data_IF_555935374333
#
_entry.id   IF_555935374333
#
_cell.length_a   1.000
_cell.length_b   1.000
_cell.length_c   1.000
_cell.angle_alpha   90.00
_cell.angle_beta   90.00
_cell.angle_gamma   90.00
#
_symmetry.space_group_name_H-M   'P 1'
#
loop_
_entity.id
_entity.type
_entity.pdbx_description
1 polymer ?
#
# COMPACT_ATOMS: atom_id res chain seq x y z
N UNK A 1 9.82 -21.16 27.45
CA UNK A 1 9.17 -20.11 27.52
C UNK A 1 8.46 -20.00 28.94
N UNK A 2 8.37 -18.89 30.27
CA UNK A 2 7.83 -19.29 31.76
C UNK A 2 6.42 -18.95 31.85
N UNK A 3 5.52 -19.79 32.06
CA UNK A 3 4.01 -20.13 31.83
C UNK A 3 3.18 -18.69 32.41
N UNK A 4 3.68 -17.72 33.01
CA UNK A 4 3.34 -16.88 33.43
C UNK A 4 3.49 -15.79 32.34
N UNK A 5 4.46 -15.56 31.90
CA UNK A 5 4.38 -14.73 30.25
C UNK A 5 3.33 -15.40 29.39
N UNK A 6 3.51 -16.52 29.27
CA UNK A 6 2.39 -16.95 28.12
C UNK A 6 1.36 -17.04 28.62
N UNK A 7 0.62 -17.06 29.78
CA UNK A 7 -0.44 -16.67 30.40
C UNK A 7 -0.83 -15.14 29.46
N UNK A 8 0.05 -14.26 29.64
CA UNK A 8 0.26 -13.11 29.49
C UNK A 8 -0.22 -12.55 27.72
N UNK A 9 0.31 -13.49 27.13
CA UNK A 9 0.07 -13.71 25.29
C UNK A 9 -1.66 -13.96 25.12
N UNK A 10 -2.08 -15.03 25.81
CA UNK A 10 -3.35 -15.53 25.91
C UNK A 10 -4.36 -14.49 26.40
N UNK A 11 -4.34 -13.96 27.32
CA UNK A 11 -5.09 -12.75 27.84
C UNK A 11 -5.27 -11.84 26.92
N UNK A 12 -4.09 -11.34 26.07
CA UNK A 12 -3.92 -10.22 25.00
C UNK A 12 -4.01 -10.49 24.04
N UNK A 13 -4.11 -11.88 23.48
CA UNK A 13 -4.88 -12.48 22.18
C UNK A 13 -6.20 -12.01 22.42
N UNK A 14 -6.57 -12.90 23.31
CA UNK A 14 -8.45 -13.29 23.44
C UNK A 14 -8.63 -11.00 23.38
N UNK A 15 -8.07 -10.48 23.67
CA UNK A 15 -8.60 -9.12 24.23
C UNK A 15 -8.64 -8.06 22.77
N UNK A 16 -7.32 -8.55 22.17
CA UNK A 16 -7.15 -7.88 20.83
C UNK A 16 -7.57 -8.66 19.65
N UNK A 17 -8.00 -10.16 19.32
CA UNK A 17 -9.08 -10.41 18.92
C UNK A 17 -10.71 -10.40 18.61
N UNK A 18 -10.71 -10.04 20.13
CA UNK A 18 -12.77 -9.68 20.51
C UNK A 18 -12.58 -8.09 19.92
N UNK A 19 -11.41 -7.26 20.08
CA UNK A 19 -11.79 -5.51 19.81
C UNK A 19 -12.34 -6.18 18.15
N UNK A 20 -11.70 -6.95 17.52
CA UNK A 20 -12.12 -6.80 16.03
C UNK A 20 -13.51 -7.42 15.19
N UNK A 21 -14.02 -8.35 16.39
CA UNK A 21 -15.34 -8.95 16.03
C UNK A 21 -16.39 -7.90 15.50
N UNK A 22 -16.15 -6.86 16.12
CA UNK A 22 -17.35 -5.51 15.40
C UNK A 22 -17.11 -4.87 14.44
N UNK A 23 -15.92 -5.34 13.48
CA UNK A 23 -15.79 -4.80 12.48
C UNK A 23 -16.42 -5.61 11.09
N UNK A 24 -17.62 -5.52 10.37
CA UNK A 24 -18.27 -6.03 9.55
C UNK A 24 -17.37 -6.00 8.47
N UNK A 25 -15.88 -4.91 8.04
CA UNK A 25 -16.08 -5.10 6.62
C UNK A 25 -14.51 -5.59 6.65
N UNK A 26 -14.04 -5.97 5.63
CA UNK A 26 -12.49 -6.94 5.52
C UNK A 26 -11.83 -5.96 4.45
N UNK A 27 -10.89 -6.53 4.48
CA UNK A 27 -9.60 -5.31 3.54
C UNK A 27 -9.76 -7.45 2.24
N UNK A 28 -9.09 -6.42 1.04
CA UNK A 28 -9.53 -7.30 -0.09
C UNK A 28 -9.05 -9.01 -0.05
N UNK A 29 -7.34 -8.55 0.90
CA UNK A 29 -7.16 -10.02 1.06
C UNK A 29 -7.59 -10.93 1.80
N UNK A 30 -8.61 -10.46 2.50
CA UNK A 30 -8.61 -11.48 3.60
C UNK A 30 -9.81 -12.59 2.98
N UNK A 31 -10.46 -12.83 2.47
CA UNK A 31 -11.20 -13.63 1.48
C UNK A 31 -9.97 -14.79 0.63
N UNK A 32 -9.11 -13.96 0.55
CA UNK A 32 -7.89 -14.66 -0.88
C UNK A 32 -7.22 -15.68 0.88
N UNK A 33 -6.58 -14.71 1.80
CA UNK A 33 -5.89 -15.49 2.74
C UNK A 33 -6.75 -16.35 3.46
N UNK A 34 -7.91 -16.15 3.61
CA UNK A 34 -8.87 -17.27 4.57
C UNK A 34 -8.40 -18.94 3.63
N UNK A 35 -8.16 -18.73 1.94
CA UNK A 35 -8.49 -19.83 1.60
C UNK A 35 -7.28 -20.84 1.20
N UNK A 36 -6.01 -20.27 2.09
CA UNK A 36 -4.49 -20.34 1.57
C UNK A 36 -4.51 -21.76 2.05
N UNK A 37 -3.72 -22.90 1.84
CA UNK A 37 -3.65 -23.66 2.15
C UNK A 37 -2.85 -23.62 3.82
N UNK A 38 -2.26 -25.02 4.34
CA UNK A 38 -0.95 -24.57 5.11
C UNK A 38 0.11 -25.38 4.46
N UNK A 39 0.46 -25.46 3.60
CA UNK A 39 1.80 -25.64 2.66
C UNK A 39 2.50 -24.66 2.95
N UNK A 40 2.12 -23.77 3.17
CA UNK A 40 3.60 -22.29 3.00
C UNK A 40 2.78 -21.34 4.09
N UNK A 41 3.45 -20.96 5.09
CA UNK A 41 3.73 -19.31 5.65
C UNK A 41 3.19 -18.52 5.17
N UNK A 42 2.48 -17.46 5.66
CA UNK A 42 1.69 -16.13 4.98
C UNK A 42 2.41 -15.21 5.67
N UNK A 43 2.70 -14.72 4.55
CA UNK A 43 3.54 -12.67 5.35
C UNK A 43 2.74 -12.09 4.29
N UNK A 44 2.11 -10.93 5.55
CA UNK A 44 1.47 -9.29 4.70
C UNK A 44 2.22 -8.68 5.03
N UNK A 45 3.22 -7.86 3.60
CA UNK A 45 3.50 -6.52 4.28
C UNK A 45 3.01 -5.46 3.56
N UNK A 46 3.13 -4.10 3.83
CA UNK A 46 2.43 -2.92 3.72
C UNK A 46 2.66 -1.89 4.19
N UNK A 47 2.25 -0.56 4.27
CA UNK A 47 2.78 1.07 4.57
C UNK A 47 2.23 0.78 5.78
N UNK A 48 2.34 1.40 7.01
CA UNK A 48 1.89 1.47 8.08
C UNK A 48 0.96 2.20 8.12
N UNK A 49 -0.76 1.77 9.22
CA UNK A 49 -1.84 2.72 8.72
C UNK A 49 -2.78 2.17 7.97
N UNK A 50 -2.40 0.97 7.13
CA UNK A 50 -3.32 0.76 6.03
C UNK A 50 -4.31 -0.87 6.88
N UNK A 51 -4.36 -0.95 8.01
CA UNK A 51 -5.17 -2.10 8.16
C UNK A 51 -4.42 -3.48 8.49
N UNK A 52 -3.33 -3.59 8.17
CA UNK A 52 -2.19 -5.09 8.35
C UNK A 52 -2.77 -6.01 9.53
N UNK A 53 -2.61 -5.05 10.75
CA UNK A 53 -3.01 -5.82 12.32
C UNK A 53 -4.57 -5.76 12.52
N UNK A 54 -5.42 -5.29 11.59
CA UNK A 54 -7.00 -5.24 11.95
C UNK A 54 -7.25 -6.69 10.84
N UNK A 55 -6.64 -7.05 9.77
CA UNK A 55 -6.32 -7.48 8.59
C UNK A 55 -6.09 -9.25 9.22
N UNK A 56 -4.73 -9.28 10.02
CA UNK A 56 -4.59 -10.39 11.00
C UNK A 56 -4.99 -10.87 11.96
N UNK A 57 -5.89 -9.69 12.68
CA UNK A 57 -6.74 -10.32 13.95
C UNK A 57 -8.28 -10.83 13.39
N UNK A 58 -9.05 -10.03 12.07
CA UNK A 58 -9.95 -10.70 11.69
C UNK A 58 -9.55 -12.31 11.12
N UNK A 59 -8.31 -12.55 10.67
CA UNK A 59 -8.04 -14.04 10.29
C UNK A 59 -7.94 -14.78 11.55
N UNK A 60 -7.12 -14.39 12.58
CA UNK A 60 -7.21 -15.32 14.08
C UNK A 60 -8.68 -15.36 14.47
N UNK A 61 -9.25 -14.46 14.28
CA UNK A 61 -10.99 -14.96 14.64
C UNK A 61 -11.75 -15.79 14.32
N UNK A 62 -11.22 -15.87 12.69
CA UNK A 62 -12.23 -17.08 11.82
C UNK A 62 -11.41 -18.63 12.11
N UNK A 63 -10.37 -18.54 12.69
CA UNK A 63 -9.53 -19.18 12.69
C UNK A 63 -9.18 -20.28 13.69
N UNK A 64 -9.39 -21.94 13.77
CA UNK A 64 -9.84 -22.77 14.81
C UNK A 64 -7.99 -22.60 15.58
N UNK A 65 -8.27 -22.71 17.20
CA UNK A 65 -7.11 -23.01 17.52
C UNK A 65 -5.85 -21.81 17.19
N UNK A 66 -6.32 -20.70 16.84
CA UNK A 66 -5.32 -19.60 16.72
C UNK A 66 -4.91 -19.15 17.77
N UNK A 67 -3.93 -18.75 17.81
CA UNK A 67 -2.82 -17.34 18.82
C UNK A 67 -2.47 -16.52 18.26
N UNK A 68 -2.52 -14.90 18.83
CA UNK A 68 -2.10 -13.64 18.22
C UNK A 68 -0.77 -13.15 19.12
N UNK A 69 0.34 -12.85 18.52
CA UNK A 69 1.14 -12.19 19.40
C UNK A 69 1.82 -11.07 18.35
N UNK A 70 1.79 -9.58 19.82
CA UNK A 70 2.23 -8.65 19.04
C UNK A 70 4.03 -8.72 18.99
N UNK A 71 4.87 -9.09 17.88
CA UNK A 71 6.15 -9.54 18.09
C UNK A 71 6.99 -7.89 18.90
N UNK A 72 6.27 -6.96 19.08
CA UNK A 72 6.79 -5.80 19.55
C UNK A 72 6.48 -5.41 20.75
N UNK A 73 6.20 -6.28 21.21
CA UNK A 73 5.13 -6.25 22.86
C UNK A 73 7.02 -6.70 23.62
N UNK A 74 7.12 -5.99 24.40
CA UNK A 74 8.19 -5.45 25.77
C UNK A 74 8.24 -6.57 26.21
N UNK A 75 7.13 -7.49 26.86
CA UNK A 75 7.26 -8.55 27.41
C UNK A 75 8.07 -9.56 26.94
N UNK A 76 7.88 -9.64 25.75
CA UNK A 76 8.30 -10.39 24.88
C UNK A 76 9.90 -10.75 24.25
N UNK A 77 10.47 -9.75 24.68
CA UNK A 77 11.59 -8.96 24.70
C UNK A 77 12.83 -9.78 24.26
N UNK A 78 12.81 -10.58 25.89
CA UNK A 78 13.87 -11.93 25.93
C UNK A 78 13.61 -13.11 25.36
N UNK A 79 12.44 -13.46 24.09
CA UNK A 79 11.76 -14.41 23.71
C UNK A 79 12.29 -14.45 22.04
N UNK A 80 12.58 -15.35 21.42
CA UNK A 80 12.65 -15.54 19.93
C UNK A 80 11.23 -15.91 19.45
N UNK A 81 11.21 -15.43 18.19
CA UNK A 81 9.97 -16.34 17.48
C UNK A 81 9.90 -17.44 17.74
N UNK A 82 10.77 -18.63 17.83
CA UNK A 82 11.30 -19.67 18.01
C UNK A 82 10.49 -19.93 19.04
N UNK A 83 10.74 -19.43 20.41
CA UNK A 83 10.57 -19.95 21.78
C UNK A 83 9.04 -19.66 22.02
N UNK A 84 8.02 -18.18 21.34
CA UNK A 84 6.59 -18.25 21.22
C UNK A 84 6.12 -19.10 20.52
N UNK A 85 6.36 -19.84 19.19
CA UNK A 85 6.28 -20.94 18.27
C UNK A 85 5.95 -22.13 19.12
N UNK A 86 7.11 -22.48 19.68
CA UNK A 86 7.36 -23.95 19.97
C UNK A 86 6.12 -23.71 21.43
N UNK A 87 6.12 -22.78 22.42
CA UNK A 87 5.18 -23.28 23.56
C UNK A 87 3.86 -22.51 23.25
N UNK A 88 3.22 -22.09 21.98
CA UNK A 88 2.03 -22.13 21.46
C UNK A 88 1.99 -23.78 21.14
N UNK A 89 2.58 -24.65 20.09
CA UNK A 89 2.04 -25.85 19.71
C UNK A 89 2.53 -26.84 20.98
N UNK A 90 3.19 -26.50 21.55
CA UNK A 90 3.00 -27.72 23.48
C UNK A 90 1.91 -27.10 23.85
N UNK A 91 1.21 -26.00 23.93
CA UNK A 91 -0.27 -26.36 24.27
C UNK A 91 -1.62 -25.99 23.50
N UNK A 92 -1.18 -26.41 21.97
CA UNK A 92 -2.26 -27.53 20.97
C UNK A 92 -3.00 -26.45 20.40
N UNK A 93 -2.41 -24.84 20.35
CA UNK A 93 -2.39 -23.98 19.01
C UNK A 93 -1.76 -25.13 18.10
N UNK A 94 -2.60 -24.49 16.68
CA UNK A 94 -1.83 -25.06 15.58
C UNK A 94 -2.16 -24.24 14.58
N UNK A 95 -2.11 -22.87 14.94
CA UNK A 95 -2.31 -21.30 14.33
C UNK A 95 -1.83 -19.94 14.81
N UNK A 96 -0.06 -19.67 14.39
CA UNK A 96 0.11 -18.05 15.23
C UNK A 96 0.06 -17.47 14.46
N UNK A 97 -0.64 -16.22 14.70
CA UNK A 97 -0.67 -14.60 14.14
C UNK A 97 0.37 -14.07 14.46
N UNK A 98 1.16 -13.53 14.03
CA UNK A 98 2.65 -12.65 13.94
C UNK A 98 2.40 -11.46 13.56
N UNK A 99 1.86 -10.15 14.52
CA UNK A 99 2.10 -9.01 14.13
C UNK A 99 3.25 -8.06 14.42
N UNK A 100 4.01 -7.74 13.27
CA UNK A 100 5.37 -6.73 12.84
C UNK A 100 6.22 -7.24 13.66
N UNK A 101 6.36 -8.94 12.74
CA UNK A 101 7.32 -10.03 13.45
C UNK A 101 8.99 -8.98 12.75
N UNK A 102 9.29 -8.16 12.21
CA UNK A 102 10.24 -7.55 11.47
C UNK A 102 11.42 -6.73 13.03
N UNK A 103 10.18 -6.96 13.98
CA UNK A 103 11.24 -6.13 15.11
C UNK A 103 11.79 -7.02 16.03
N UNK A 104 11.91 -8.27 15.49
CA UNK A 104 12.94 -9.71 15.70
C UNK A 104 13.89 -9.87 15.04
N UNK A 105 14.94 -9.64 15.81
CA UNK A 105 16.71 -9.82 14.60
C UNK A 105 17.04 -10.90 14.30
N UNK A 106 16.35 -12.00 14.37
CA UNK A 106 16.44 -13.57 13.89
C UNK A 106 15.59 -14.13 13.24
N UNK A 107 14.06 -13.41 12.91
CA UNK A 107 13.08 -13.99 12.62
C UNK A 107 13.18 -14.63 11.31
N UNK A 108 13.55 -14.87 10.84
CA UNK A 108 14.00 -15.18 9.22
C UNK A 108 14.23 -16.41 9.58
N UNK A 109 15.73 -16.61 10.89
CA UNK A 109 16.14 -17.84 10.67
C UNK A 109 15.20 -19.21 11.62
N UNK A 110 14.51 -18.22 12.67
CA UNK A 110 13.17 -18.58 13.57
C UNK A 110 11.55 -19.53 12.38
N UNK A 111 11.88 -18.50 11.47
CA UNK A 111 10.52 -18.86 10.60
C UNK A 111 10.96 -20.28 9.67
N UNK A 112 12.25 -20.44 9.29
CA UNK A 112 12.95 -21.70 8.93
C UNK A 112 12.78 -22.12 9.53
N UNK A 113 13.58 -22.59 10.70
CA UNK A 113 13.11 -23.51 11.56
C UNK A 113 12.11 -24.26 11.95
N UNK A 114 10.95 -23.46 12.36
CA UNK A 114 9.39 -23.31 12.60
C UNK A 114 8.72 -24.05 11.84
N UNK A 115 9.59 -23.98 10.00
CA UNK A 115 8.56 -24.33 8.84
C UNK A 115 9.57 -26.28 8.59
N UNK A 116 10.47 -26.38 8.77
CA UNK A 116 11.06 -27.45 8.13
C UNK A 116 10.84 -28.40 9.32
N UNK A 117 10.66 -28.04 10.78
CA UNK A 117 9.90 -28.88 12.00
C UNK A 117 7.96 -29.25 12.27
N UNK A 118 7.12 -28.12 10.84
CA UNK A 118 6.29 -28.46 10.75
C UNK A 118 4.73 -28.55 11.70
N UNK A 119 5.45 -28.02 13.15
CA UNK A 119 4.15 -28.03 14.22
C UNK A 119 3.11 -27.29 14.37
N UNK A 120 3.26 -26.01 14.02
CA UNK A 120 2.81 -25.03 13.31
C UNK A 120 2.43 -24.59 12.52
N UNK A 121 1.28 -23.64 11.93
CA UNK A 121 1.51 -22.64 10.71
C UNK A 121 1.51 -21.23 11.28
N UNK A 122 1.70 -20.61 10.42
CA UNK A 122 2.14 -19.31 11.08
C UNK A 122 1.69 -17.80 9.67
N UNK A 123 0.76 -17.37 10.35
CA UNK A 123 0.35 -16.18 9.31
C UNK A 123 1.41 -14.76 10.11
N UNK A 124 2.13 -13.61 9.54
CA UNK A 124 2.41 -13.05 9.64
C UNK A 124 2.49 -11.31 9.12
N UNK A 125 2.26 -10.23 10.08
CA UNK A 125 3.13 -9.09 9.15
C UNK A 125 4.22 -8.41 9.52
N UNK A 126 4.43 -7.52 8.24
CA UNK A 126 5.79 -6.78 8.77
C UNK A 126 5.35 -5.21 7.70
N UNK A 127 6.57 -4.28 8.15
CA UNK A 127 6.67 -3.05 7.28
C UNK A 127 6.91 -3.41 5.73
N UNK A 128 6.61 -3.08 4.56
CA UNK A 128 7.75 -3.01 3.24
C UNK A 128 8.49 -3.19 3.31
N UNK A 129 9.33 -2.96 3.93
CA UNK A 129 11.01 -3.43 4.50
C UNK A 129 11.44 -4.64 4.44
N UNK A 130 10.61 -5.29 6.07
CA UNK A 130 10.12 -6.98 6.11
C UNK A 130 10.23 -7.86 4.63
N UNK A 131 9.77 -7.37 3.53
CA UNK A 131 9.72 -7.96 2.34
C UNK A 131 11.02 -8.29 1.94
N UNK A 132 11.53 -6.72 2.07
CA UNK A 132 13.31 -7.10 1.25
C UNK A 132 14.01 -7.94 2.23
N UNK A 133 13.91 -8.32 3.52
CA UNK A 133 14.85 -8.90 4.57
C UNK A 133 14.50 -9.92 4.85
N UNK A 134 13.22 -10.82 3.87
CA UNK A 134 13.06 -12.26 4.04
C UNK A 134 14.15 -13.14 3.43
N UNK A 135 15.10 -12.64 2.46
CA UNK A 135 16.20 -13.19 2.19
C UNK A 135 15.52 -14.57 1.21
N UNK A 136 16.61 -15.30 0.05
CA UNK A 136 16.65 -16.30 -0.83
C UNK A 136 16.19 -17.54 0.19
N UNK A 137 15.92 -17.85 1.42
CA UNK A 137 15.82 -19.12 2.41
C UNK A 137 14.62 -19.54 2.70
N UNK A 138 13.89 -18.25 2.70
CA UNK A 138 12.75 -17.93 3.59
C UNK A 138 11.44 -17.96 1.67
N UNK A 139 11.80 -18.10 0.71
CA UNK A 139 11.17 -17.91 -0.85
C UNK A 139 10.50 -19.19 -1.00
N UNK A 140 10.76 -20.48 -0.49
CA UNK A 140 10.08 -21.66 -0.65
C UNK A 140 9.27 -21.75 0.60
N UNK A 141 9.11 -21.74 1.79
CA UNK A 141 8.63 -21.55 2.78
C UNK A 141 7.27 -20.99 2.96
N UNK A 142 7.46 -19.29 2.52
CA UNK A 142 6.44 -18.04 2.76
C UNK A 142 5.72 -18.22 1.49
N UNK A 143 5.18 -17.24 1.80
CA UNK A 143 3.91 -16.48 0.07
C UNK A 143 3.99 -15.30 0.99
N UNK A 144 4.65 -14.26 0.25
CA UNK A 144 4.48 -12.69 0.30
C UNK A 144 2.83 -12.17 -0.22
N UNK A 145 1.71 -11.61 0.68
CA UNK A 145 1.30 -10.96 0.27
C UNK A 145 1.53 -9.19 0.24
N UNK A 146 1.99 -8.30 -0.62
CA UNK A 146 1.22 -6.88 -0.30
C UNK A 146 -0.02 -6.38 -0.06
N UNK A 147 -0.13 -6.21 0.61
CA UNK A 147 -1.54 -5.11 1.17
C UNK A 147 -1.39 -3.75 0.92
N UNK A 148 -1.66 -3.38 -0.45
CA UNK A 148 -1.95 -1.95 -0.85
C UNK A 148 -2.24 -1.24 0.01
N UNK A 149 -2.29 0.08 -0.19
CA UNK A 149 -3.16 1.46 0.62
C UNK A 149 -4.76 1.43 0.48
N UNK A 150 -5.75 1.40 1.36
CA UNK A 150 -7.26 1.06 1.04
C UNK A 150 -7.46 1.56 -0.44
N UNK A 151 -8.29 1.05 -1.34
CA UNK A 151 -8.64 1.21 -2.26
C UNK A 151 -9.90 2.63 -2.07
N UNK A 152 -10.46 3.16 -3.41
CA UNK A 152 -11.56 4.03 -3.09
C UNK A 152 -12.92 3.07 -2.72
N UNK A 153 -12.82 1.99 -3.42
CA UNK A 153 -13.79 0.90 -2.75
C UNK A 153 -13.76 0.81 -1.42
N UNK A 154 -13.13 0.43 -0.83
CA UNK A 154 -12.39 -0.02 0.44
C UNK A 154 -13.02 1.22 1.86
N UNK A 155 -12.64 2.37 1.31
CA UNK A 155 -12.56 3.32 1.99
C UNK A 155 -14.52 4.09 2.06
N UNK A 156 -15.03 3.85 1.25
CA UNK A 156 -16.38 3.82 1.00
C UNK A 156 -16.99 2.53 2.12
N UNK A 157 -16.76 1.68 1.94
CA UNK A 157 -17.12 0.54 2.96
C UNK A 157 -16.76 0.35 3.51
N UNK A 158 -15.43 0.89 4.40
CA UNK A 158 -14.99 0.93 5.91
C UNK A 158 -15.47 1.99 6.41
N UNK A 159 -15.56 3.13 5.80
CA UNK A 159 -15.93 4.81 6.64
C UNK A 159 -17.64 4.66 6.41
N UNK A 160 -17.74 4.82 5.42
CA UNK A 160 -19.45 4.67 4.92
C UNK A 160 -20.07 3.70 4.75
N UNK A 161 -19.52 2.46 5.26
CA UNK A 161 -20.72 1.42 4.93
C UNK A 161 -21.45 1.32 3.34
N UNK A 162 -21.13 1.54 2.17
CA UNK A 162 -21.35 1.92 1.22
C UNK A 162 -22.32 0.50 0.29
N UNK A 163 -21.60 -0.64 0.94
CA UNK A 163 -21.94 -1.74 0.32
C UNK A 163 -21.01 -2.12 -1.46
N UNK A 164 -20.12 -0.93 -1.42
CA UNK A 164 -19.80 -1.25 -2.91
C UNK A 164 -19.01 -2.14 -3.38
N UNK A 165 -18.65 -3.33 -4.68
CA UNK A 165 -18.43 -4.13 -4.98
C UNK A 165 -17.47 -3.91 -5.48
N UNK A 166 -16.35 -5.02 -5.98
CA UNK A 166 -15.33 -5.37 -6.68
C UNK A 166 -15.70 -5.02 -8.04
N UNK A 167 -14.93 -4.11 -9.24
CA UNK A 167 -15.16 -4.00 -10.59
C UNK A 167 -14.27 -4.65 -11.04
N UNK A 168 -14.51 -5.21 -12.33
CA UNK A 168 -12.98 -5.21 -13.10
C UNK A 168 -13.06 -4.36 -14.48
N UNK A 169 -11.71 -4.18 -15.15
CA UNK A 169 -10.91 -3.57 -15.59
C UNK A 169 -11.92 -3.41 -17.22
N UNK A 170 -11.68 -4.59 -17.85
CA UNK A 170 -13.21 -4.74 -18.70
C UNK A 170 -14.79 -4.42 -18.67
N UNK A 171 -15.15 -4.36 -17.11
CA UNK A 171 -16.18 -4.17 -17.39
C UNK A 171 -16.32 -2.55 -17.42
N UNK A 172 -15.27 -1.85 -16.86
CA UNK A 172 -15.14 -0.29 -17.19
C UNK A 172 -14.99 0.23 -18.69
N UNK A 173 -13.91 -0.61 -19.42
CA UNK A 173 -13.91 -0.49 -20.70
C UNK A 173 -15.27 -1.27 -21.37
N UNK A 174 -16.30 -2.02 -21.36
CA UNK A 174 -17.39 -2.28 -21.97
C UNK A 174 -18.73 -1.15 -21.67
N UNK A 175 -18.96 -0.19 -22.36
CA UNK A 175 -19.77 0.74 -22.56
C UNK A 175 -20.82 0.60 -21.63
N UNK A 176 -21.60 -0.52 -21.86
CA UNK A 176 -23.17 -0.81 -21.68
C UNK A 176 -22.98 -1.27 -20.06
N UNK A 177 -21.83 -1.90 -19.64
CA UNK A 177 -21.79 -2.36 -18.20
C UNK A 177 -21.57 -1.17 -17.63
N UNK A 178 -20.52 -0.37 -17.94
CA UNK A 178 -20.07 0.69 -17.03
C UNK A 178 -21.09 2.02 -17.25
N UNK A 179 -21.74 2.12 -17.45
CA UNK A 179 -23.06 2.87 -17.32
C UNK A 179 -24.41 2.42 -16.48
N UNK A 180 -24.16 1.18 -16.47
CA UNK A 180 -24.85 0.04 -15.10
C UNK A 180 -24.50 0.81 -13.65
N UNK A 181 -22.67 0.41 -13.83
CA UNK A 181 -22.12 0.85 -13.08
C UNK A 181 -21.58 2.12 -12.24
N UNK A 182 -21.70 2.81 -13.35
CA UNK A 182 -21.76 4.58 -13.28
C UNK A 182 -23.20 4.71 -12.31
N UNK A 183 -24.23 4.26 -12.62
CA UNK A 183 -25.78 4.76 -12.14
C UNK A 183 -25.52 4.02 -10.75
N UNK A 184 -25.39 2.89 -10.69
CA UNK A 184 -25.38 2.41 -9.35
C UNK A 184 -24.78 2.77 -8.12
N UNK A 185 -23.50 3.64 -8.68
CA UNK A 185 -22.51 4.60 -7.84
C UNK A 185 -22.44 5.89 -8.15
N UNK A 186 -23.06 6.23 -8.66
CA UNK A 186 -23.40 7.98 -8.83
C UNK A 186 -22.79 8.46 -7.55
N UNK A 187 -23.51 8.36 -6.38
CA UNK A 187 -23.79 8.69 -5.35
C UNK A 187 -22.15 8.62 -4.91
N UNK A 188 -21.06 8.02 -5.10
CA UNK A 188 -20.43 7.76 -4.32
C UNK A 188 -18.77 8.67 -5.64
N UNK A 189 -19.39 8.80 -6.71
CA UNK A 189 -18.08 9.33 -7.25
C UNK A 189 -17.77 10.43 -6.91
N UNK A 190 -18.29 11.12 -6.38
CA UNK A 190 -17.40 12.82 -5.20
C UNK A 190 -16.87 12.34 -4.63
N UNK A 191 -16.42 11.33 -4.09
CA UNK A 191 -15.63 10.92 -2.85
C UNK A 191 -14.30 10.80 -2.97
N UNK A 192 -13.92 10.73 -4.30
CA UNK A 192 -12.33 10.39 -4.83
C UNK A 192 -11.81 11.80 -4.14
N UNK A 193 -12.27 13.00 -4.05
CA UNK A 193 -11.39 14.02 -3.42
C UNK A 193 -11.22 13.57 -1.82
N UNK A 194 -11.94 13.65 -1.40
CA UNK A 194 -11.80 13.00 0.11
C UNK A 194 -11.12 12.06 0.17
N UNK A 195 -11.25 11.07 -0.78
CA UNK A 195 -10.20 9.35 -0.27
C UNK A 195 -8.99 9.97 -0.87
N UNK A 196 -8.50 10.76 -2.32
CA UNK A 196 -7.60 11.37 -2.14
C UNK A 196 -6.81 11.89 -1.11
N UNK A 197 -7.39 12.87 -0.45
CA UNK A 197 -6.73 13.42 1.05
C UNK A 197 -6.60 12.73 2.12
N UNK A 198 -7.32 12.04 2.59
CA UNK A 198 -7.20 11.14 3.52
C UNK A 198 -7.57 9.50 3.51
N UNK A 199 -7.84 8.74 2.48
CA UNK A 199 -8.43 7.63 2.17
C UNK A 199 -7.29 7.05 1.93
N UNK A 200 -6.18 6.79 1.91
CA UNK A 200 -4.68 5.98 1.79
C UNK A 200 -4.47 5.44 3.45
N UNK A 201 -5.09 5.86 4.56
CA UNK A 201 -5.15 5.17 5.97
C UNK A 201 -6.22 4.98 6.11
N UNK A 202 -6.25 4.00 7.29
CA UNK A 202 -7.21 3.60 7.73
C UNK A 202 -7.65 4.10 9.32
N UNK A 203 -7.02 5.08 9.79
CA UNK A 203 -6.88 5.51 11.50
C UNK A 203 -7.85 7.02 10.40
N UNK A 204 -8.02 7.57 11.78
CA UNK A 204 -9.23 8.98 11.81
C UNK A 204 -8.43 9.94 11.57
N UNK A 205 -7.77 9.79 9.88
CA UNK A 205 -6.60 11.32 9.81
C UNK A 205 -7.30 12.31 9.34
N UNK A 206 -8.37 12.49 9.41
CA UNK A 206 -9.15 13.43 8.70
C UNK A 206 -9.66 14.59 9.93
N UNK A 207 -9.72 13.93 11.10
CA UNK A 207 -9.71 15.10 12.25
C UNK A 207 -8.42 15.83 12.48
N UNK A 208 -7.35 15.62 12.19
CA UNK A 208 -5.92 15.93 12.72
C UNK A 208 -4.92 16.32 11.21
N UNK A 209 -5.98 15.88 10.34
CA UNK A 209 -4.51 15.99 9.14
C UNK A 209 -4.22 17.32 8.85
N UNK A 210 -3.12 17.78 8.52
CA UNK A 210 -1.77 16.48 7.69
C UNK A 210 -1.21 15.60 8.85
N UNK A 211 -1.22 16.05 10.65
CA UNK A 211 0.10 15.69 11.77
C UNK A 211 0.33 14.49 11.76
N UNK A 212 -0.69 13.38 11.47
CA UNK A 212 -0.80 11.88 11.81
C UNK A 212 -0.31 11.15 10.60
N UNK A 213 -0.08 11.52 9.29
CA UNK A 213 0.11 11.39 8.02
C UNK A 213 1.81 11.60 7.87
N UNK A 214 1.77 13.03 8.64
CA UNK A 214 3.57 13.50 8.65
C UNK A 214 4.07 12.45 9.82
N UNK A 215 3.81 12.35 10.62
CA UNK A 215 4.10 11.04 11.42
C UNK A 215 4.61 10.25 11.66
N UNK A 216 3.99 9.56 10.34
CA UNK A 216 3.65 8.11 9.53
C UNK A 216 5.27 8.25 8.56
N UNK A 217 4.94 9.02 7.53
CA UNK A 217 5.83 9.96 6.62
C UNK A 217 7.55 9.86 8.22
N UNK A 218 7.82 10.70 8.37
CA UNK A 218 8.89 10.56 9.51
C UNK A 218 9.13 9.26 9.96
N UNK A 219 8.68 8.14 10.65
CA UNK A 219 8.28 7.27 11.11
C UNK A 219 9.21 5.92 9.52
N UNK A 220 8.36 6.23 8.86
CA UNK A 220 9.01 5.37 7.01
C UNK A 220 10.19 5.77 7.12
N UNK A 221 10.80 7.21 7.11
CA UNK A 221 12.34 7.60 6.90
C UNK A 221 13.40 7.11 7.81
N UNK A 222 12.67 7.30 9.06
CA UNK A 222 13.75 7.19 10.61
C UNK A 222 13.89 5.96 10.81
N UNK A 223 12.78 4.87 10.46
CA UNK A 223 12.88 3.34 10.87
C UNK A 223 13.22 2.26 9.64
N UNK A 224 11.52 2.46 8.74
CA UNK A 224 11.44 1.63 7.37
C UNK A 224 12.81 1.78 6.55
N UNK A 225 13.08 3.00 5.96
CA UNK A 225 14.14 3.77 5.15
C UNK A 225 15.31 2.74 5.88
N UNK A 226 15.90 3.03 7.45
CA UNK A 226 16.86 2.87 7.89
C UNK A 226 17.27 1.23 7.82
N UNK A 227 16.39 0.58 7.80
CA UNK A 227 16.07 -0.99 7.94
C UNK A 227 16.40 -1.75 5.86
N UNK A 228 16.80 -0.73 5.55
CA UNK A 228 16.52 -1.15 3.50
C UNK A 228 18.20 -0.54 3.27
N UNK A 229 18.58 0.56 3.97
CA UNK A 229 19.87 1.09 3.73
C UNK A 229 20.43 1.58 5.11
N UNK A 230 21.85 1.36 4.96
CA UNK A 230 22.77 2.45 6.01
C UNK A 230 22.27 4.11 5.59
N UNK A 231 21.40 4.71 6.64
CA UNK A 231 21.30 6.24 6.82
C UNK A 231 21.74 7.14 7.60
N UNK A 232 22.55 7.99 7.57
CA UNK A 232 22.96 9.16 8.48
C UNK A 232 21.83 10.31 8.33
N UNK A 233 22.32 11.51 9.09
CA UNK A 233 21.50 12.59 9.24
C UNK A 233 21.40 13.46 7.83
N UNK A 234 22.47 13.71 7.45
CA UNK A 234 22.74 14.16 5.50
C UNK A 234 21.57 13.64 4.72
N UNK A 235 21.53 12.20 4.74
CA UNK A 235 20.60 11.33 3.80
C UNK A 235 19.24 11.57 4.13
N UNK A 236 18.84 11.88 5.14
CA UNK A 236 17.60 12.16 6.28
C UNK A 236 17.00 13.06 5.51
N UNK A 237 17.85 14.07 5.89
CA UNK A 237 17.47 15.73 5.22
C UNK A 237 17.41 15.82 4.02
N UNK A 238 17.95 14.85 2.63
CA UNK A 238 18.02 14.67 1.33
C UNK A 238 17.03 14.26 0.76
N UNK A 239 16.56 12.86 1.86
CA UNK A 239 14.91 12.77 1.49
C UNK A 239 14.43 13.60 1.76
N UNK A 240 13.53 14.17 2.71
CA UNK A 240 13.34 15.32 2.54
C UNK A 240 12.72 16.04 1.66
N UNK A 241 14.05 16.43 0.85
CA UNK A 241 14.40 17.79 -0.10
C UNK A 241 14.11 17.14 -0.87
N UNK A 242 13.83 15.86 -1.37
CA UNK A 242 13.18 15.18 -2.14
C UNK A 242 12.25 15.41 -2.61
N UNK A 243 11.54 14.69 -1.39
CA UNK A 243 9.81 14.50 -0.92
C UNK A 243 9.04 15.67 -1.38
N UNK A 244 9.93 16.75 -1.09
CA UNK A 244 9.10 18.23 -0.76
C UNK A 244 9.28 18.63 -2.43
N UNK A 245 10.19 18.16 -3.20
CA UNK A 245 10.27 18.93 -4.45
C UNK A 245 9.30 17.70 -5.16
N UNK A 246 8.78 16.93 -5.04
CA UNK A 246 8.36 16.07 -6.16
C UNK A 246 6.95 16.38 -5.24
N UNK A 247 6.68 16.93 -4.20
CA UNK A 247 5.65 17.39 -3.42
C UNK A 247 4.56 18.35 -4.41
N UNK A 248 5.53 19.27 -4.96
CA UNK A 248 5.73 21.06 -5.67
C UNK A 248 5.39 20.53 -6.77
N UNK A 249 5.91 19.30 -7.55
CA UNK A 249 5.81 19.24 -8.88
C UNK A 249 5.25 18.54 -9.84
N UNK A 250 4.65 18.43 -10.49
CA UNK A 250 4.03 17.61 -11.40
C UNK A 250 4.68 15.91 -12.28
N UNK A 251 4.34 15.08 -11.93
CA UNK A 251 5.45 13.66 -12.29
C UNK A 251 6.08 13.87 -13.47
N UNK A 252 5.45 14.30 -14.37
CA UNK A 252 6.41 14.62 -15.82
C UNK A 252 7.31 15.43 -15.93
N UNK A 253 7.32 16.34 -14.68
CA UNK A 253 8.83 17.64 -14.67
C UNK A 253 9.87 17.06 -13.97
N UNK A 254 9.48 16.15 -13.47
CA UNK A 254 10.63 15.52 -12.54
C UNK A 254 11.83 14.54 -13.45
N UNK A 255 12.67 14.41 -13.76
CA UNK A 255 14.47 13.82 -14.20
C UNK A 255 14.87 14.17 -13.08
N UNK A 256 15.77 12.77 -12.70
CA UNK A 256 16.56 12.28 -11.85
C UNK A 256 17.64 13.44 -11.97
N UNK A 257 18.03 14.03 -13.29
CA UNK A 257 18.68 15.67 -12.91
C UNK A 257 18.51 16.64 -12.55
N UNK A 258 16.97 16.69 -12.69
CA UNK A 258 16.34 17.86 -12.10
C UNK A 258 16.62 17.52 -10.26
N UNK A 259 16.04 16.36 -9.87
CA UNK A 259 16.58 16.04 -8.47
C UNK A 259 17.47 16.20 -7.94
N UNK A 260 18.25 15.92 -8.71
CA UNK A 260 20.34 15.82 -7.98
C UNK A 260 20.49 17.28 -7.75
N UNK A 261 20.15 18.09 -8.83
CA UNK A 261 20.39 19.46 -8.79
C UNK A 261 20.32 20.54 -7.50
N UNK A 262 18.71 20.06 -7.53
CA UNK A 262 17.67 20.43 -6.23
C UNK A 262 18.15 20.24 -5.23
N UNK A 263 18.67 18.89 -4.99
CA UNK A 263 18.89 18.31 -3.39
C UNK A 263 20.56 18.30 -3.38
N UNK A 264 21.51 18.97 -4.25
CA UNK A 264 22.69 18.75 -4.27
C UNK A 264 23.75 17.67 -4.42
N UNK A 265 23.01 16.71 -4.69
CA UNK A 265 23.89 15.22 -5.15
C UNK A 265 23.79 14.58 -6.44
N UNK A 266 24.30 13.33 -6.55
CA UNK A 266 24.68 12.74 -7.52
C UNK A 266 23.29 11.91 -8.07
N UNK A 267 23.37 12.49 -9.21
CA UNK A 267 22.30 11.32 -9.84
C UNK A 267 22.39 9.75 -9.28
N UNK A 268 23.17 9.06 -9.31
CA UNK A 268 23.29 7.87 -8.81
C UNK A 268 22.62 7.71 -7.38
N UNK A 269 22.86 8.49 -6.90
CA UNK A 269 22.30 8.89 -5.15
C UNK A 269 20.79 8.95 -5.53
N UNK A 270 20.12 9.65 -6.40
CA UNK A 270 18.78 10.34 -6.33
C UNK A 270 18.52 9.02 -6.69
N UNK A 271 18.89 8.10 -7.94
CA UNK A 271 18.26 6.64 -8.44
C UNK A 271 18.06 5.59 -7.43
N UNK A 272 18.80 6.14 -6.65
CA UNK A 272 18.94 4.82 -5.38
C UNK A 272 17.90 5.14 -4.20
N UNK A 273 17.89 6.69 -4.24
CA UNK A 273 17.05 6.99 -3.23
C UNK A 273 15.62 6.75 -3.36
N UNK A 274 15.26 6.95 -4.57
CA UNK A 274 14.33 6.91 -5.73
C UNK A 274 13.62 5.77 -5.43
N UNK A 275 14.58 4.45 -5.53
CA UNK A 275 14.16 3.19 -5.68
C UNK A 275 13.67 2.49 -4.08
N UNK A 276 14.58 3.26 -3.07
CA UNK A 276 14.60 2.43 -1.71
C UNK A 276 13.42 3.40 -1.05
N UNK A 277 13.00 4.50 -1.63
CA UNK A 277 11.09 5.01 -1.33
C UNK A 277 10.28 4.20 -2.35
N UNK A 278 10.36 3.97 -3.21
CA UNK A 278 9.30 3.05 -3.75
C UNK A 278 9.44 1.65 -2.72
N UNK A 279 10.69 0.86 -2.36
CA UNK A 279 10.86 -0.27 -1.50
C UNK A 279 9.91 0.27 -0.30
N UNK A 280 9.82 1.35 0.72
CA UNK A 280 9.34 1.59 1.76
C UNK A 280 7.60 1.73 1.39
N UNK A 281 7.52 2.07 0.18
CA UNK A 281 6.08 2.38 0.22
C UNK A 281 5.75 4.00 0.08
N UNK A 282 6.67 4.67 -0.08
CA UNK A 282 6.58 6.40 -0.17
C UNK A 282 6.19 6.55 -1.35
N UNK A 283 6.95 6.04 -2.30
CA UNK A 283 6.50 6.52 -4.07
C UNK A 283 6.43 5.21 -4.25
N UNK A 284 5.14 5.66 -5.78
CA UNK A 284 4.82 4.69 -6.55
C UNK A 284 5.99 4.92 -7.98
N UNK A 285 6.84 3.95 -8.68
CA UNK A 285 7.40 4.28 -9.92
C UNK A 285 6.57 3.52 -11.20
N UNK A 286 6.13 4.41 -12.05
CA UNK A 286 5.41 4.21 -13.15
C UNK A 286 6.53 4.27 -13.95
N UNK A 287 6.47 3.25 -15.27
CA UNK A 287 8.02 2.95 -16.42
C UNK A 287 6.94 3.43 -17.65
N UNK A 288 7.79 3.01 -18.13
CA UNK A 288 7.66 3.53 -19.60
C UNK A 288 7.18 2.36 -20.37
N UNK A 289 5.91 2.29 -21.15
CA UNK A 289 5.15 1.09 -21.73
C UNK A 289 6.62 0.74 -22.78
N UNK A 290 6.84 -0.41 -22.66
CA UNK A 290 8.21 -0.98 -23.67
C UNK A 290 9.82 -0.68 -23.72
N UNK A 291 9.66 0.49 -22.79
CA UNK A 291 10.85 0.87 -22.72
C UNK A 291 11.64 0.76 -21.47
N UNK A 292 11.41 -0.27 -20.59
CA UNK A 292 11.65 -0.80 -19.40
C UNK A 292 12.69 -0.50 -17.90
N UNK A 293 13.49 -0.77 -17.58
CA UNK A 293 13.51 -0.14 -16.48
C UNK A 293 15.04 1.16 -16.86
N UNK A 294 15.53 0.87 -18.15
CA UNK A 294 16.09 1.91 -18.45
C UNK A 294 15.90 3.68 -18.46
N UNK A 295 14.96 3.80 -18.38
CA UNK A 295 14.30 5.03 -19.18
C UNK A 295 13.76 5.56 -17.32
N UNK A 296 13.49 6.66 -17.42
CA UNK A 296 13.44 7.30 -16.33
C UNK A 296 11.49 7.31 -15.97
N UNK A 297 11.33 7.14 -14.74
CA UNK A 297 9.70 6.60 -14.30
C UNK A 297 8.91 7.97 -14.14
N UNK A 298 7.85 7.84 -13.86
CA UNK A 298 7.03 8.79 -13.36
C UNK A 298 6.43 8.63 -12.07
N UNK A 299 7.16 9.79 -11.14
CA UNK A 299 7.24 9.75 -9.47
C UNK A 299 6.18 9.54 -8.79
N UNK A 300 5.31 9.23 -8.41
CA UNK A 300 3.71 9.27 -7.58
C UNK A 300 4.29 9.02 -6.29
N UNK A 301 3.25 9.75 -5.28
CA UNK A 301 3.41 8.89 -4.02
C UNK A 301 2.28 8.34 -3.93
N UNK A 302 2.68 7.43 -2.71
CA UNK A 302 1.30 6.32 -2.45
C UNK A 302 0.38 7.41 -1.65
N UNK A 303 -1.24 7.09 -1.78
CA UNK A 303 -1.91 7.96 -1.11
C UNK A 303 -1.95 7.96 0.49
N UNK A 304 -1.96 8.91 1.63
CA UNK A 304 -2.11 10.12 0.96
C UNK A 304 -1.25 10.93 1.56
N UNK A 305 0.10 10.45 0.90
CA UNK A 305 1.44 11.38 1.32
C UNK A 305 2.00 12.53 0.62
N UNK A 306 1.09 12.53 -0.43
CA UNK A 306 1.58 14.35 -1.31
C UNK A 306 0.18 15.30 -0.73
N UNK A 307 -0.90 15.26 -0.35
CA UNK A 307 -1.64 15.89 0.04
C UNK A 307 -0.92 16.86 1.55
N UNK A 308 -0.45 15.20 2.68
CA UNK A 308 -0.19 15.89 3.72
C UNK A 308 1.12 16.44 3.80
N UNK A 309 2.24 16.19 2.96
CA UNK A 309 3.62 17.05 2.76
C UNK A 309 2.65 18.13 2.30
N UNK A 310 1.82 18.79 1.03
CA UNK A 310 1.69 20.22 0.60
C UNK A 310 0.64 20.53 1.61
N UNK A 311 0.02 20.53 2.64
CA UNK A 311 -0.63 20.86 3.45
C UNK A 311 0.02 21.14 4.79
N UNK A 312 1.09 20.64 5.15
CA UNK A 312 2.11 20.70 5.78
C UNK A 312 2.54 22.26 5.50
N UNK A 313 2.83 22.60 4.74
CA UNK A 313 3.75 23.43 3.77
C UNK A 313 3.00 25.03 3.60
N UNK A 314 1.61 24.80 4.27
CA UNK A 314 0.57 25.48 3.56
C UNK A 314 -0.18 25.50 2.09
N UNK A 315 0.49 24.38 1.37
CA UNK A 315 0.14 24.62 -0.57
C UNK A 315 -1.09 23.70 -0.13
N UNK A 316 -1.67 24.28 -1.61
CA UNK A 316 -3.06 23.36 -2.36
C UNK A 316 -2.23 21.98 -3.20
N UNK A 317 -2.42 20.89 -2.99
CA UNK A 317 -2.39 19.73 -4.34
C UNK A 317 -2.53 20.35 -5.79
N UNK A 318 -2.20 20.73 -6.69
CA UNK A 318 -2.81 20.82 -8.30
C UNK A 318 -3.92 19.62 -8.54
N UNK A 319 -4.84 19.93 -9.12
CA UNK A 319 -5.91 18.89 -8.93
C UNK A 319 -5.45 17.95 -10.45
N UNK A 320 -4.69 18.44 -11.40
CA UNK A 320 -4.69 17.73 -12.59
C UNK A 320 -3.19 16.59 -11.25
N UNK A 321 -2.26 16.71 -11.11
CA UNK A 321 -1.73 16.02 -11.01
C UNK A 321 -2.44 15.00 -9.40
N UNK A 322 -3.12 15.72 -9.05
CA UNK A 322 -4.09 14.35 -7.57
C UNK A 322 -4.88 13.56 -8.35
N UNK A 323 -5.36 13.94 -9.81
CA UNK A 323 -6.53 12.75 -10.63
C UNK A 323 -5.30 11.90 -11.21
N UNK A 324 -4.41 12.37 -11.71
CA UNK A 324 -3.22 11.26 -11.84
C UNK A 324 -2.68 10.39 -11.17
N UNK A 325 -2.25 11.02 -9.91
CA UNK A 325 -1.88 10.03 -8.67
C UNK A 325 -3.11 9.68 -8.17
N UNK A 326 -4.52 9.89 -8.26
CA UNK A 326 -5.65 8.52 -7.76
C UNK A 326 -5.40 8.04 -8.79
N UNK A 327 -5.22 7.94 -9.97
CA UNK A 327 -5.23 6.89 -11.44
C UNK A 327 -4.20 6.01 -10.73
N UNK A 328 -2.88 6.56 -11.23
CA UNK A 328 -2.19 5.74 -10.90
C UNK A 328 -2.21 4.40 -9.74
N UNK A 329 -2.25 5.32 -8.07
CA UNK A 329 -2.62 4.20 -7.14
C UNK A 329 -3.58 3.32 -7.03
N UNK A 330 -4.53 3.76 -7.83
CA UNK A 330 -5.78 2.17 -7.65
C UNK A 330 -6.02 1.37 -9.18
N UNK A 331 -4.99 1.82 -9.88
CA UNK A 331 -5.34 1.15 -11.36
C UNK A 331 -3.81 -0.01 -11.61
N UNK A 332 -4.04 -1.66 -12.06
CA UNK A 332 -2.57 -2.01 -12.18
C UNK A 332 -2.54 -2.05 -13.45
N UNK A 333 -1.25 -0.70 -13.99
CA UNK A 333 -0.60 0.21 -14.65
C UNK A 333 0.37 -0.71 -15.64
N UNK A 334 0.20 -0.93 -16.77
CA UNK A 334 0.95 -1.50 -17.57
C UNK A 334 2.15 -0.51 -17.97
N UNK A 335 2.28 0.69 -17.96
CA UNK A 335 2.99 1.53 -18.06
C UNK A 335 2.42 3.15 -18.58
N UNK A 336 3.30 4.24 -18.57
CA UNK A 336 2.88 5.36 -19.23
C UNK A 336 3.37 5.29 -20.93
N UNK A 337 2.83 6.09 -21.36
CA UNK A 337 3.48 6.27 -23.26
C UNK A 337 4.34 7.39 -23.23
N UNK A 338 5.51 6.79 -23.83
CA UNK A 338 6.60 7.93 -24.13
C UNK A 338 7.26 8.20 -25.00
N UNK A 339 6.87 9.18 -25.57
CA UNK A 339 7.03 9.86 -27.12
C UNK A 339 8.13 10.75 -27.13
N UNK A 340 8.26 10.88 -28.24
CA UNK A 340 9.83 11.96 -28.66
C UNK A 340 9.04 13.36 -27.87
N UNK A 341 10.24 14.55 -27.80
CA UNK A 341 10.30 15.52 -26.81
C UNK A 341 9.51 16.69 -27.65
N UNK A 342 7.90 16.89 -27.23
CA UNK A 342 7.07 18.19 -27.86
C UNK A 342 5.30 17.35 -28.52
N UNK A 343 5.14 15.87 -27.91
CA UNK A 343 4.24 15.45 -28.58
C UNK A 343 3.41 15.22 -27.74
N UNK A 344 2.07 15.13 -27.68
CA UNK A 344 1.08 15.45 -26.48
C UNK A 344 0.59 13.50 -26.63
N UNK A 345 0.90 12.52 -25.41
CA UNK A 345 0.37 11.08 -25.29
C UNK A 345 -0.64 11.40 -24.55
N UNK A 346 -1.18 10.40 -24.56
CA UNK A 346 -2.29 9.53 -22.75
C UNK A 346 -1.25 9.08 -21.94
N UNK A 347 -1.58 9.78 -21.09
CA UNK A 347 -0.99 9.38 -19.51
C UNK A 347 -0.47 8.22 -19.86
N UNK A 348 -1.49 6.58 -19.92
CA UNK A 348 -1.00 5.97 -19.27
C UNK A 348 -1.41 4.60 -20.27
N UNK A 349 -1.38 3.65 -19.84
CA UNK A 349 -1.42 2.08 -20.61
C UNK A 349 -1.78 0.95 -19.52
N UNK A 350 -3.83 0.39 -19.74
CA UNK A 350 -3.53 -0.26 -18.48
C UNK A 350 -4.65 -1.62 -19.48
N UNK A 351 -3.81 -2.88 -19.72
CA UNK A 351 -4.15 -3.89 -20.23
C UNK A 351 -3.94 -3.59 -21.97
N UNK A 352 -3.50 -2.59 -22.27
CA UNK A 352 -3.17 -2.83 -23.96
C UNK A 352 -3.76 -1.59 -23.95
N UNK A 353 -5.11 -1.06 -23.67
CA UNK A 353 -5.09 0.29 -23.79
C UNK A 353 -4.82 1.73 -23.06
N UNK A 354 -4.95 2.86 -24.27
CA UNK A 354 -4.14 3.97 -23.75
C UNK A 354 -5.70 4.61 -22.92
N UNK A 355 -4.94 5.69 -21.82
CA UNK A 355 -6.07 6.26 -20.81
C UNK A 355 -5.42 7.98 -20.57
N UNK A 356 -6.06 8.30 -21.28
CA UNK A 356 -5.77 10.12 -21.16
C UNK A 356 -6.85 10.26 -19.72
N UNK A 357 -6.48 11.05 -18.24
CA UNK A 357 -6.86 11.68 -17.41
C UNK A 357 -7.11 13.11 -17.32
N UNK A 358 -8.01 13.84 -16.70
CA UNK A 358 -8.38 14.65 -17.10
C UNK A 358 -9.70 15.07 -16.01
N UNK A 359 -9.93 16.23 -16.09
CA UNK A 359 -10.96 17.34 -15.46
C UNK A 359 -12.08 17.11 -17.21
N UNK A 360 -13.14 17.79 -16.44
CA UNK A 360 -15.09 17.40 -16.74
C UNK A 360 -14.91 18.21 -18.49
N UNK A 361 -13.65 19.15 -18.96
CA UNK A 361 -13.69 19.47 -20.24
C UNK A 361 -12.76 19.24 -21.02
N UNK A 362 -12.25 18.07 -20.25
CA UNK A 362 -10.94 17.27 -21.17
C UNK A 362 -11.24 16.74 -22.49
N UNK A 363 -10.77 17.05 -23.83
CA UNK A 363 -10.61 16.69 -25.21
C UNK A 363 -9.76 15.23 -25.39
N UNK A 364 -10.27 14.71 -26.07
CA UNK A 364 -9.61 13.32 -26.46
C UNK A 364 -8.36 14.07 -27.65
N UNK A 365 -7.42 15.08 -27.55
CA UNK A 365 -6.20 15.54 -28.36
C UNK A 365 -5.42 14.65 -28.61
N UNK A 366 -4.99 13.46 -27.39
CA UNK A 366 -4.23 12.45 -27.78
C UNK A 366 -4.76 11.01 -28.07
N UNK A 367 -5.95 11.23 -29.00
CA UNK A 367 -6.47 10.22 -29.37
C UNK A 367 -6.40 8.98 -28.78
N UNK A 368 -6.43 9.13 -27.37
CA UNK A 368 -6.48 7.97 -26.32
C UNK A 368 -7.75 7.29 -26.66
N UNK A 369 -8.16 5.78 -26.36
CA UNK A 369 -8.80 4.71 -26.11
C UNK A 369 -9.88 5.01 -25.10
N UNK A 370 -10.11 5.58 -24.20
CA UNK A 370 -10.51 5.80 -22.86
C UNK A 370 -10.10 7.35 -22.54
N UNK A 371 -11.00 8.09 -21.41
CA UNK A 371 -10.74 9.06 -21.23
C UNK A 371 -11.18 8.64 -19.63
N UNK A 372 -9.96 8.85 -18.52
CA UNK A 372 -10.44 8.94 -17.02
C UNK A 372 -10.75 10.44 -16.84
N UNK A 373 -12.31 10.41 -16.85
CA UNK A 373 -12.77 12.11 -16.17
C UNK A 373 -13.54 12.37 -15.05
N UNK A 374 -12.53 13.13 -14.09
CA UNK A 374 -13.42 13.59 -13.27
C UNK A 374 -14.79 14.52 -13.03
N UNK A 375 -15.66 13.77 -14.02
CA UNK A 375 -16.99 13.56 -13.62
C UNK A 375 -18.16 12.63 -13.96
N UNK A 376 -19.30 12.60 -13.72
CA UNK A 376 -19.87 11.50 -13.90
C UNK A 376 -20.44 11.10 -14.95
N UNK A 377 -19.85 11.48 -16.21
CA UNK A 377 -20.36 11.17 -17.74
C UNK A 377 -19.50 9.84 -17.99
N UNK A 378 -20.42 8.80 -18.57
CA UNK A 378 -20.08 7.40 -18.88
C UNK A 378 -20.07 7.57 -20.55
N UNK A 379 -20.26 8.68 -21.33
CA UNK A 379 -21.40 7.94 -22.46
C UNK A 379 -19.47 7.62 -23.54
N UNK A 380 -19.36 7.32 -24.51
CA UNK A 380 -18.71 7.19 -25.35
C UNK A 380 -17.08 6.38 -24.82
N UNK A 381 -16.76 7.22 -24.96
CA UNK A 381 -14.75 6.26 -24.31
C UNK A 381 -14.91 7.41 -22.82
N UNK A 382 -15.59 7.81 -22.69
CA UNK A 382 -15.62 8.49 -21.23
C UNK A 382 -15.57 7.78 -19.89
N UNK A 383 -14.85 7.59 -18.85
CA UNK A 383 -14.87 6.65 -18.15
C UNK A 383 -14.69 7.75 -16.69
N UNK A 384 -16.25 7.85 -15.59
CA UNK A 384 -16.03 8.34 -14.38
C UNK A 384 -14.33 8.12 -13.58
N UNK A 385 -13.56 9.26 -13.28
CA UNK A 385 -12.03 8.72 -12.68
C UNK A 385 -12.43 7.56 -11.50
N UNK A 386 -13.64 8.38 -10.42
CA UNK A 386 -13.34 7.30 -9.59
C UNK A 386 -14.24 5.75 -9.52
N UNK A 387 -14.27 5.34 -10.51
CA UNK A 387 -14.97 4.13 -11.11
C UNK A 387 -12.93 3.26 -11.25
N UNK A 388 -12.23 3.71 -11.35
CA UNK A 388 -11.04 3.31 -11.51
C UNK A 388 -10.41 2.69 -9.71
N UNK A 389 -11.05 3.32 -8.68
CA UNK A 389 -11.22 2.92 -7.27
C UNK A 389 -11.43 1.89 -6.78
N UNK A 390 -12.42 1.61 -7.75
CA UNK A 390 -13.34 0.00 -7.27
C UNK A 390 -12.41 -1.30 -8.04
N UNK A 391 -11.26 -1.52 -8.34
CA UNK A 391 -10.83 -2.35 -9.28
C UNK A 391 -10.08 -3.54 -8.30
N UNK A 392 -10.21 -2.98 -7.02
CA UNK A 392 -10.03 -4.00 -5.86
C UNK A 392 -10.35 -3.79 -4.41
#
# INVERSE_FOLDING_TARGET
>A
MESQVFSKVIVESENKVKSVVGFKQHRYLYKELQKTNNDFYVGVYGLRGIGKTVLLLQLASSTKKSLYVSADAVYLSNYSIYDIAEEAANRGYKNLFIDEIHTRTNWTADLKTLFDEGRIHIVFTGSSAANVKRGADLSRRVIMHELLPPSLREFLNIKLNAGAEKVSIHALFNESTRKNIAVKYTKWLTYWQDYYRYGGVLYDAKVSFPKPVMSAIERIINVDLASVRQIDSAIVNDVYKMLYKIAKSGPYEMSYNNLADYVGVSVKTVINLVKDLEKVGLLKLVYPYKGGFRKEPKLYFRLPFRSAINESLGLATDIGVAREEFFANNVPLSGYVKTERGTKTPDFIVDGKTIEVGGTGKTNYQKADFLAIDDTDFIGNKIPLALFGFLY
#
